data_IF_694297584445
#
_entry.id   IF_694297584445
#
_cell.length_a   1.000
_cell.length_b   1.000
_cell.length_c   1.000
_cell.angle_alpha   90.00
_cell.angle_beta   90.00
_cell.angle_gamma   90.00
#
_symmetry.space_group_name_H-M   'P 1'
#
loop_
_entity.id
_entity.type
_entity.pdbx_description
1 polymer ?
#
# COMPACT_ATOMS: atom_id res chain seq x y z
N UNK A 1 -13.02 -8.60 -0.24
CA UNK A 1 -13.76 -7.39 -0.68
C UNK A 1 -12.40 -6.81 -1.30
N UNK A 2 -11.18 -7.30 -2.12
CA UNK A 2 -10.18 -6.78 -2.47
C UNK A 2 -10.11 -5.34 -3.31
N UNK A 3 -9.82 -3.90 -2.29
CA UNK A 3 -9.81 -2.51 -3.19
C UNK A 3 -8.56 -2.68 -3.91
N UNK A 4 -8.29 -3.53 -5.00
CA UNK A 4 -7.45 -3.02 -6.18
C UNK A 4 -7.01 -1.72 -6.44
N UNK A 5 -6.30 -0.86 -6.18
CA UNK A 5 -5.79 0.21 -6.40
C UNK A 5 -4.72 -0.31 -7.85
N UNK A 6 -5.19 -0.35 -8.75
CA UNK A 6 -4.25 -0.42 -9.89
C UNK A 6 -3.76 0.35 -10.29
N UNK A 7 -2.34 0.28 -9.92
CA UNK A 7 -1.28 1.55 -9.60
C UNK A 7 -0.39 1.01 -11.15
N UNK A 8 -0.87 1.65 -12.73
CA UNK A 8 0.17 1.08 -13.75
C UNK A 8 0.85 2.15 -13.75
N UNK A 9 2.36 1.61 -13.75
CA UNK A 9 3.31 2.48 -14.09
C UNK A 9 3.85 2.64 -15.11
N UNK A 10 3.40 3.94 -15.84
CA UNK A 10 3.38 4.22 -17.07
C UNK A 10 5.06 5.41 -17.27
N UNK A 11 6.07 4.82 -17.08
CA UNK A 11 7.01 5.55 -17.41
C UNK A 11 7.54 6.31 -18.77
N UNK A 12 7.31 7.80 -18.81
CA UNK A 12 7.65 8.94 -19.32
C UNK A 12 8.70 9.66 -19.16
N UNK A 13 9.37 10.33 -20.36
CA UNK A 13 10.24 11.10 -20.01
C UNK A 13 10.10 13.01 -19.58
N UNK A 14 10.04 13.00 -18.18
CA UNK A 14 9.60 14.34 -17.88
C UNK A 14 8.82 14.56 -17.41
N UNK A 15 8.04 15.25 -16.09
CA UNK A 15 6.66 15.58 -15.34
C UNK A 15 6.49 14.13 -14.39
N UNK A 16 5.87 15.10 -13.48
CA UNK A 16 4.66 14.66 -12.20
C UNK A 16 4.02 13.62 -12.67
N UNK A 17 4.22 12.16 -12.25
CA UNK A 17 3.84 10.49 -12.23
C UNK A 17 1.95 11.28 -12.88
N UNK A 18 1.82 10.84 -13.70
CA UNK A 18 -0.16 11.09 -13.82
C UNK A 18 -0.53 9.90 -13.58
N UNK A 19 -0.99 9.70 -12.90
CA UNK A 19 -2.07 8.63 -12.10
C UNK A 19 -2.73 8.35 -12.65
N UNK A 20 -3.18 7.64 -14.21
CA UNK A 20 -4.69 7.08 -14.92
C UNK A 20 -4.80 6.00 -13.53
N UNK A 21 -6.39 5.89 -13.72
CA UNK A 21 -6.69 4.89 -12.95
C UNK A 21 -8.17 5.29 -12.31
N UNK A 22 -9.08 4.26 -11.98
CA UNK A 22 -9.75 4.40 -11.17
C UNK A 22 -10.01 4.75 -9.95
N UNK A 23 -10.28 6.10 -8.68
CA UNK A 23 -10.07 5.84 -7.44
C UNK A 23 -11.55 5.01 -7.09
N UNK A 24 -11.35 4.72 -5.83
CA UNK A 24 -12.80 4.90 -5.02
C UNK A 24 -12.82 5.84 -3.74
N UNK A 25 -13.80 6.78 -3.43
CA UNK A 25 -13.87 7.93 -2.55
C UNK A 25 -13.98 6.62 -1.17
N UNK A 26 -13.37 7.29 -0.20
CA UNK A 26 -13.42 6.39 1.05
C UNK A 26 -14.62 6.83 1.92
N UNK A 27 -15.23 8.30 1.49
CA UNK A 27 -16.74 8.86 2.30
C UNK A 27 -17.78 7.81 1.60
N UNK A 28 -17.94 8.19 0.33
CA UNK A 28 -19.36 7.47 -0.50
C UNK A 28 -19.03 6.63 -1.05
N UNK A 29 -17.73 5.95 -0.82
CA UNK A 29 -17.58 4.58 -1.91
C UNK A 29 -17.59 4.57 -3.71
N UNK A 30 -17.59 6.30 -4.09
CA UNK A 30 -18.23 5.76 -5.69
C UNK A 30 -16.79 5.63 -6.27
N UNK A 31 -16.95 4.79 -7.05
CA UNK A 31 -15.58 4.78 -8.35
C UNK A 31 -15.73 5.19 -9.38
N UNK A 32 -14.78 6.42 -9.50
CA UNK A 32 -14.10 7.44 -10.52
C UNK A 32 -13.31 7.37 -11.32
N UNK A 33 -13.07 7.90 -12.21
CA UNK A 33 -11.70 8.15 -12.64
C UNK A 33 -10.74 9.36 -11.91
N UNK A 34 -9.69 9.29 -11.67
CA UNK A 34 -8.95 9.79 -10.79
C UNK A 34 -9.03 11.29 -10.64
N UNK A 35 -9.18 12.12 -9.41
CA UNK A 35 -9.58 13.17 -9.26
C UNK A 35 -9.46 13.42 -7.86
N UNK A 36 -8.77 14.78 -7.53
CA UNK A 36 -8.47 15.05 -6.26
C UNK A 36 -9.91 15.80 -5.49
N UNK A 37 -10.92 15.66 -6.09
CA UNK A 37 -12.35 15.52 -5.72
C UNK A 37 -13.28 14.63 -5.84
N UNK A 38 -13.79 14.29 -5.32
CA UNK A 38 -14.83 13.16 -5.76
C UNK A 38 -15.94 13.70 -6.13
N UNK A 39 -16.78 13.48 -7.35
CA UNK A 39 -17.98 14.15 -8.29
C UNK A 39 -18.98 13.60 -7.56
N UNK A 40 -19.19 12.65 -6.77
CA UNK A 40 -20.44 12.44 -6.14
C UNK A 40 -20.54 13.65 -4.58
N UNK A 41 -19.47 13.27 -3.47
CA UNK A 41 -19.49 14.00 -2.35
C UNK A 41 -18.65 15.32 -2.33
N UNK A 42 -17.95 15.68 -2.91
CA UNK A 42 -17.21 17.22 -3.08
C UNK A 42 -16.16 16.84 -2.26
N UNK A 43 -16.08 15.93 -1.46
CA UNK A 43 -14.73 15.49 -0.76
C UNK A 43 -13.09 15.21 -1.29
N UNK A 44 -12.60 16.54 -0.41
CA UNK A 44 -11.07 16.03 -1.28
C UNK A 44 -10.52 14.99 -0.83
N UNK A 45 -9.95 14.55 -2.24
CA UNK A 45 -8.97 13.13 -2.23
C UNK A 45 -7.89 13.01 -2.54
N UNK A 46 -6.87 14.37 -2.39
CA UNK A 46 -5.71 14.67 -2.40
C UNK A 46 -4.72 13.92 -1.00
N UNK A 47 -5.43 14.13 -0.05
CA UNK A 47 -4.72 13.25 1.11
C UNK A 47 -4.84 11.60 0.89
N UNK A 48 -6.15 11.04 0.41
CA UNK A 48 -6.79 9.86 0.40
C UNK A 48 -5.53 9.43 -0.96
N UNK A 49 -5.30 10.18 -1.71
CA UNK A 49 -4.01 9.93 -2.91
C UNK A 49 -2.22 9.54 -2.71
N UNK A 50 -2.36 10.70 -1.74
CA UNK A 50 -1.05 10.62 -0.92
C UNK A 50 -0.94 9.40 -0.19
N UNK A 51 -1.78 9.07 0.93
CA UNK A 51 -1.58 8.12 1.54
C UNK A 51 -1.48 6.65 0.51
N UNK A 52 -2.16 7.02 -0.60
CA UNK A 52 -2.10 5.18 -1.48
C UNK A 52 -0.63 5.45 -2.07
N UNK A 53 -0.58 6.19 -2.51
CA UNK A 53 1.66 6.55 -3.25
C UNK A 53 2.28 6.00 -1.77
N UNK A 54 1.83 6.66 -0.60
CA UNK A 54 3.14 6.56 0.33
C UNK A 54 2.72 5.07 0.59
N UNK A 55 2.14 4.19 0.80
CA UNK A 55 1.86 3.02 0.78
C UNK A 55 2.84 2.31 0.22
N UNK A 56 2.23 2.60 -1.44
CA UNK A 56 2.86 2.03 -2.46
C UNK A 56 4.45 2.10 -2.55
N UNK A 57 4.76 3.05 -2.08
CA UNK A 57 6.34 3.57 -1.93
C UNK A 57 7.37 2.49 -0.76
N UNK A 58 6.01 2.54 0.25
CA UNK A 58 6.79 1.56 1.10
C UNK A 58 6.88 0.03 0.96
N UNK A 59 6.22 -0.64 0.23
CA UNK A 59 6.16 -1.82 0.25
C UNK A 59 7.18 -1.74 -1.30
N UNK A 60 7.58 -1.23 -2.18
CA UNK A 60 8.57 -1.03 -3.21
C UNK A 60 10.03 -0.86 -2.30
N UNK A 61 9.71 -0.39 -1.31
CA UNK A 61 10.99 0.29 -0.47
C UNK A 61 11.42 -1.09 0.03
N UNK A 62 10.51 -2.02 0.53
CA UNK A 62 10.33 -2.67 1.73
C UNK A 62 11.23 -4.28 0.85
N UNK A 63 10.46 -4.49 -0.36
CA UNK A 63 11.17 -5.49 -1.58
C UNK A 63 12.88 -5.41 -2.04
N UNK A 64 12.83 -3.62 -1.98
CA UNK A 64 14.10 -3.29 -1.69
C UNK A 64 15.05 -3.78 -1.34
N UNK A 65 14.66 -3.60 -0.34
CA UNK A 65 15.51 -3.88 1.26
C UNK A 65 15.32 -5.50 1.55
N UNK A 66 14.46 -6.28 0.90
CA UNK A 66 14.74 -7.74 1.03
C UNK A 66 15.57 -8.10 -0.02
N UNK A 67 15.80 -7.26 -1.47
CA UNK A 67 16.54 -7.85 -2.42
C UNK A 67 18.04 -7.88 -1.62
N UNK A 68 18.23 -7.01 -0.96
CA UNK A 68 19.95 -6.45 -0.52
C UNK A 68 20.36 -7.29 0.89
N UNK A 69 19.41 -8.09 1.84
CA UNK A 69 19.55 -9.16 2.69
C UNK A 69 19.41 -8.15 3.79
N UNK A 70 18.67 -6.77 3.93
CA UNK A 70 18.69 -6.08 5.25
C UNK A 70 16.83 -6.16 5.78
N UNK A 71 16.69 -7.65 6.29
CA UNK A 71 15.48 -8.02 6.75
C UNK A 71 14.90 -6.56 7.87
N UNK A 72 15.68 -6.11 8.65
CA UNK A 72 15.17 -5.03 9.60
C UNK A 72 14.27 -4.01 9.11
N UNK A 73 14.96 -3.74 8.07
CA UNK A 73 14.66 -2.45 7.07
C UNK A 73 13.79 -2.91 6.39
N UNK A 74 13.67 -3.86 6.05
CA UNK A 74 12.41 -4.39 5.06
C UNK A 74 11.31 -4.23 5.87
N UNK A 75 11.25 -5.20 7.22
CA UNK A 75 10.36 -4.93 8.36
C UNK A 75 10.14 -3.77 8.26
N UNK A 76 10.69 -2.87 8.93
CA UNK A 76 10.10 -1.37 9.22
C UNK A 76 9.21 -0.79 8.08
N UNK A 77 9.59 -0.90 6.95
CA UNK A 77 8.85 -0.39 5.82
C UNK A 77 7.74 -1.05 5.25
N UNK A 78 7.83 -2.63 5.46
CA UNK A 78 6.23 -3.30 5.16
C UNK A 78 5.42 -2.65 6.52
N UNK A 79 5.70 -2.69 7.55
CA UNK A 79 4.96 -2.15 8.66
C UNK A 79 4.51 -0.79 8.85
N UNK A 80 5.20 -0.12 8.06
CA UNK A 80 4.81 1.27 7.46
C UNK A 80 3.67 1.18 6.80
N UNK A 81 3.80 0.82 5.34
CA UNK A 81 2.93 0.35 4.31
C UNK A 81 1.93 -0.58 4.96
N UNK A 82 1.48 -1.15 5.72
CA UNK A 82 0.38 -2.05 5.96
C UNK A 82 0.05 -0.76 7.92
N UNK A 83 0.32 0.08 7.99
CA UNK A 83 0.05 1.07 9.01
C UNK A 83 -1.14 1.92 7.89
N UNK A 84 -0.56 2.18 7.10
CA UNK A 84 -0.88 2.90 5.77
C UNK A 84 -2.26 2.87 5.19
N UNK A 85 -2.26 1.29 4.75
CA UNK A 85 -3.35 0.78 4.46
C UNK A 85 -3.15 -0.69 4.63
N UNK A 86 -4.16 -0.98 5.28
CA UNK A 86 -4.28 -2.41 5.83
C UNK A 86 -4.73 -3.66 4.28
N UNK A 87 -3.74 -4.29 4.03
CA UNK A 87 -4.64 -5.35 3.19
C UNK A 87 -3.94 -7.00 2.95
N UNK A 88 -4.58 -7.79 2.51
CA UNK A 88 -3.77 -8.80 2.55
C UNK A 88 -2.01 -9.20 1.91
N UNK A 89 -1.97 -8.13 1.06
CA UNK A 89 -0.67 -7.87 0.85
C UNK A 89 0.55 -7.64 1.38
N UNK A 90 0.19 -6.19 2.35
CA UNK A 90 1.01 -5.98 2.91
C UNK A 90 1.53 -6.36 4.25
N UNK A 91 -0.14 -6.95 4.45
CA UNK A 91 0.45 -8.04 6.08
C UNK A 91 1.13 -9.12 5.97
N UNK A 92 0.83 -10.11 4.46
CA UNK A 92 1.70 -11.10 3.87
C UNK A 92 3.42 -10.65 4.32
N UNK A 93 3.57 -9.19 3.60
CA UNK A 93 5.17 -8.78 3.20
C UNK A 93 5.59 -8.12 5.03
N UNK A 94 4.71 -8.06 5.57
CA UNK A 94 4.87 -7.85 6.98
C UNK A 94 5.62 -8.98 7.75
N UNK A 95 4.63 -9.75 7.88
CA UNK A 95 4.80 -11.36 8.36
C UNK A 95 6.33 -12.09 8.09
N UNK A 96 6.51 -11.92 6.44
CA UNK A 96 8.00 -12.58 6.06
C UNK A 96 9.04 -11.65 6.29
N UNK A 97 8.54 -10.40 6.30
CA UNK A 97 9.84 -9.78 6.89
C UNK A 97 10.05 -9.57 8.38
N UNK A 98 9.30 -9.35 9.29
CA UNK A 98 9.20 -9.75 10.82
C UNK A 98 9.77 -11.10 10.66
N UNK A 99 9.31 -12.19 10.05
CA UNK A 99 10.04 -13.90 10.10
C UNK A 99 11.46 -13.84 10.27
N UNK A 100 11.93 -13.12 8.73
CA UNK A 100 13.28 -12.90 8.44
C UNK A 100 13.89 -12.02 9.57
N UNK A 101 13.46 -11.26 10.27
CA UNK A 101 14.34 -10.22 10.99
C UNK A 101 14.22 -11.11 12.57
N UNK A 102 13.80 -12.10 12.40
CA UNK A 102 13.50 -12.40 14.14
C UNK A 102 12.50 -12.66 15.00
N UNK A 103 11.34 -11.51 14.34
CA UNK A 103 10.40 -10.71 15.26
C UNK A 103 9.28 -11.92 15.05
N UNK A 104 9.38 -12.88 15.65
CA UNK A 104 8.01 -14.14 15.25
C UNK A 104 6.92 -14.15 16.12
N UNK A 105 6.94 -12.88 16.96
CA UNK A 105 5.41 -12.44 17.17
C UNK A 105 4.72 -12.08 16.58
N UNK A 106 5.48 -10.99 16.42
CA UNK A 106 4.68 -9.92 14.88
C UNK A 106 4.49 -10.89 13.66
N UNK A 107 5.35 -11.78 13.02
CA UNK A 107 5.27 -12.41 12.05
C UNK A 107 3.74 -13.26 12.56
N UNK A 108 4.11 -13.84 13.28
CA UNK A 108 2.59 -15.27 13.69
C UNK A 108 1.19 -13.82 13.57
N UNK A 109 1.42 -12.72 14.13
CA UNK A 109 0.39 -11.50 14.07
C UNK A 109 -0.40 -11.23 12.94
N UNK A 110 0.53 -10.61 11.65
CA UNK A 110 0.47 -10.14 10.99
C UNK A 110 0.38 -11.76 9.71
N UNK A 111 1.16 -12.41 10.03
CA UNK A 111 0.11 -13.98 8.94
C UNK A 111 -1.01 -14.38 9.16
N UNK A 112 -1.58 -14.27 11.03
CA UNK A 112 -3.29 -14.00 11.18
C UNK A 112 -4.05 -13.41 10.64
N UNK A 113 -3.85 -11.71 10.35
CA UNK A 113 -4.37 -11.30 9.88
C UNK A 113 -4.47 -10.99 8.18
N UNK A 114 -3.29 -11.56 7.36
CA UNK A 114 -3.04 -11.61 6.19
C UNK A 114 -4.48 -13.05 5.57
N UNK A 115 -4.69 -13.81 6.50
CA UNK A 115 -5.67 -14.79 6.29
C UNK A 115 -7.07 -14.22 6.27
N UNK A 116 -7.31 -13.43 7.28
CA UNK A 116 -8.27 -12.60 7.47
C UNK A 116 -9.20 -11.81 6.76
N UNK A 117 -8.00 -11.24 5.70
CA UNK A 117 -8.38 -10.74 4.54
C UNK A 117 -8.85 -11.35 3.16
N UNK A 118 -8.74 -12.73 3.14
CA UNK A 118 -8.59 -13.51 2.07
C UNK A 118 -10.42 -13.31 2.10
#
# INVERSE_FOLDING_TARGET
>A
MSSSVVVETGSGPGGSPRLRGKTRCPACKAVQEWSDECRRCKCDLTLWHRLARDQARRRVAALTALARQRPQEAFDHARAAFRLGADAETARLAAVTALLSGQFVEALWYARLAESYG
#
